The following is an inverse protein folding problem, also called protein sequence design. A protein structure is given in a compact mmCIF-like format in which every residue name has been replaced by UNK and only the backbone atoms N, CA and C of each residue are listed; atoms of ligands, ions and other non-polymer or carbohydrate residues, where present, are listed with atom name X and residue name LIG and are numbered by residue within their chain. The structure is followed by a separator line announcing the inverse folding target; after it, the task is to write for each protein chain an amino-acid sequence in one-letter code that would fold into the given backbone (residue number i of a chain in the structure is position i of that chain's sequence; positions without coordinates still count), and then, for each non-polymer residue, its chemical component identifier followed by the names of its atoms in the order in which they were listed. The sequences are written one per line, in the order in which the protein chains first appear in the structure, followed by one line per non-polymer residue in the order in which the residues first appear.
data_IF_508177503742
#
_entry.id   IF_508177503742
#
_cell.length_a   1.000
_cell.length_b   1.000
_cell.length_c   1.000
_cell.angle_alpha   90.00
_cell.angle_beta   90.00
_cell.angle_gamma   90.00
#
_symmetry.space_group_name_H-M   'P 1'
#
loop_
_entity.id
_entity.type
_entity.pdbx_description
1 polymer ?
#
# COMPACT_ATOMS: atom_id res chain seq x y z
N UNK A 1 8.87 -28.78 -20.13
CA UNK A 1 7.39 -28.97 -18.51
C UNK A 1 6.07 -29.08 -19.31
N UNK A 2 6.11 -30.27 -19.14
CA UNK A 2 4.64 -31.00 -19.64
C UNK A 2 3.57 -29.95 -19.46
N UNK A 3 2.65 -30.27 -20.62
CA UNK A 3 1.28 -29.46 -20.89
C UNK A 3 0.23 -29.91 -19.68
N UNK A 4 0.21 -31.23 -19.05
CA UNK A 4 -0.02 -31.85 -17.56
C UNK A 4 0.36 -31.29 -16.32
N UNK A 5 1.82 -30.20 -16.08
CA UNK A 5 1.90 -29.38 -15.41
C UNK A 5 1.05 -28.15 -15.02
N UNK A 6 1.35 -27.73 -16.73
CA UNK A 6 0.39 -26.31 -16.99
C UNK A 6 -0.93 -26.15 -16.46
N UNK A 7 -1.32 -27.35 -16.77
CA UNK A 7 -2.84 -27.81 -16.63
C UNK A 7 -3.34 -27.44 -14.79
N UNK A 8 -2.28 -28.58 -14.14
CA UNK A 8 -2.34 -28.93 -12.55
C UNK A 8 -2.14 -27.34 -12.27
N UNK A 9 -1.22 -26.30 -12.40
CA UNK A 9 -0.60 -25.61 -11.68
C UNK A 9 -1.68 -23.97 -12.21
N UNK A 10 -2.57 -24.13 -13.20
CA UNK A 10 -3.71 -23.45 -13.64
C UNK A 10 -5.10 -23.74 -12.68
N UNK A 11 -5.39 -25.27 -12.62
CA UNK A 11 -6.36 -25.64 -11.70
C UNK A 11 -5.80 -25.83 -10.31
N UNK A 12 -4.66 -25.41 -9.84
CA UNK A 12 -4.27 -25.67 -8.38
C UNK A 12 -4.56 -23.42 -8.09
N UNK A 13 -3.80 -23.08 -9.00
CA UNK A 13 -4.19 -21.31 -8.91
C UNK A 13 -5.80 -20.87 -8.62
N UNK A 14 -6.70 -21.68 -9.28
CA UNK A 14 -7.80 -21.27 -9.16
C UNK A 14 -8.19 -21.91 -8.09
N UNK A 15 -8.09 -23.16 -7.59
CA UNK A 15 -8.60 -23.45 -6.65
C UNK A 15 -7.59 -22.44 -4.93
N UNK A 16 -6.96 -21.84 -5.30
CA UNK A 16 -6.18 -21.25 -3.89
C UNK A 16 -6.54 -19.98 -3.75
N UNK A 17 -7.87 -19.56 -4.79
CA UNK A 17 -8.29 -17.93 -4.97
C UNK A 17 -9.48 -17.45 -5.30
N UNK A 18 -10.43 -18.19 -4.47
CA UNK A 18 -11.94 -18.01 -4.86
C UNK A 18 -12.84 -16.33 -4.95
N UNK A 19 -11.80 -15.44 -4.47
CA UNK A 19 -11.83 -13.93 -4.98
C UNK A 19 -11.81 -13.87 -6.57
N UNK A 20 -10.53 -14.15 -7.24
CA UNK A 20 -10.36 -14.27 -8.62
C UNK A 20 -10.94 -14.75 -9.52
N UNK A 21 -12.07 -16.24 -8.98
CA UNK A 21 -13.22 -16.44 -9.78
C UNK A 21 -14.48 -15.85 -9.97
N UNK A 22 -14.50 -14.96 -8.71
CA UNK A 22 -15.44 -14.47 -8.33
C UNK A 22 -16.07 -13.12 -9.29
N UNK A 23 -14.79 -12.60 -9.47
CA UNK A 23 -14.98 -10.90 -10.13
C UNK A 23 -14.69 -11.15 -12.15
N UNK A 24 -13.80 -12.56 -12.60
CA UNK A 24 -13.54 -12.66 -13.81
C UNK A 24 -15.06 -12.48 -14.48
N UNK A 25 -16.02 -12.05 -15.20
CA UNK A 25 -17.11 -11.92 -15.79
C UNK A 25 -16.73 -13.01 -17.07
N UNK A 26 -15.64 -13.31 -17.68
CA UNK A 26 -15.34 -14.62 -18.32
C UNK A 26 -15.01 -16.00 -17.95
N UNK A 27 -14.89 -15.91 -16.47
CA UNK A 27 -15.10 -17.34 -15.99
C UNK A 27 -16.37 -17.77 -15.60
N UNK A 28 -17.47 -16.95 -15.34
CA UNK A 28 -18.83 -17.33 -14.95
C UNK A 28 -19.71 -17.13 -16.66
N UNK A 29 -19.82 -18.08 -17.38
CA UNK A 29 -21.29 -18.44 -18.02
C UNK A 29 -22.19 -18.53 -17.31
N UNK A 30 -22.72 -18.50 -15.88
CA UNK A 30 -23.75 -17.89 -15.41
C UNK A 30 -23.79 -16.59 -15.10
N UNK A 31 -25.11 -15.93 -15.42
CA UNK A 31 -26.01 -14.61 -15.19
C UNK A 31 -25.22 -13.97 -14.38
N UNK A 32 -24.59 -13.01 -14.50
CA UNK A 32 -23.43 -12.11 -13.80
C UNK A 32 -24.86 -11.87 -12.43
N UNK A 33 -23.90 -12.03 -11.20
CA UNK A 33 -24.97 -11.79 -9.96
C UNK A 33 -25.73 -10.68 -9.84
N UNK A 34 -26.92 -9.89 -9.93
CA UNK A 34 -27.29 -8.66 -10.02
C UNK A 34 -26.99 -7.63 -9.04
N UNK A 35 -26.51 -8.23 -7.91
CA UNK A 35 -26.12 -7.26 -7.00
C UNK A 35 -24.97 -8.04 -5.86
N UNK A 36 -23.75 -6.89 -5.52
CA UNK A 36 -22.60 -7.25 -5.21
C UNK A 36 -22.45 -6.54 -3.97
N UNK A 37 -22.19 -6.94 -2.80
CA UNK A 37 -21.72 -6.21 -1.98
C UNK A 37 -19.84 -6.05 -1.75
N UNK A 38 -19.38 -5.08 -1.36
CA UNK A 38 -18.52 -4.70 -1.37
C UNK A 38 -17.56 -3.61 -0.23
N UNK A 39 -16.96 -4.38 1.00
CA UNK A 39 -16.85 -4.00 2.05
C UNK A 39 -15.06 -3.07 2.19
N UNK A 40 -15.14 -2.30 2.45
CA UNK A 40 -13.28 -1.83 2.43
C UNK A 40 -12.74 -1.05 3.72
N UNK A 41 -11.94 -1.68 4.38
CA UNK A 41 -11.29 -0.68 5.18
C UNK A 41 -10.79 0.67 4.48
N UNK A 42 -10.20 0.55 3.64
CA UNK A 42 -9.33 1.95 3.59
C UNK A 42 -10.63 1.77 1.98
N UNK A 43 -11.49 2.64 1.81
CA UNK A 43 -12.58 2.53 0.82
C UNK A 43 -11.61 3.64 -0.57
N UNK A 44 -11.53 4.81 -0.12
CA UNK A 44 -11.02 5.67 -0.94
C UNK A 44 -9.42 5.39 -1.49
N UNK A 45 -8.68 4.60 -1.26
CA UNK A 45 -7.71 3.63 -1.41
C UNK A 45 -7.89 2.49 -3.03
N UNK A 46 -8.94 1.53 -2.14
CA UNK A 46 -9.11 0.37 -2.67
C UNK A 46 -10.27 0.11 -3.97
N UNK A 47 -11.74 0.89 -3.59
CA UNK A 47 -12.26 0.96 -4.54
C UNK A 47 -12.02 1.52 -5.76
N UNK A 48 -11.24 2.49 -5.84
CA UNK A 48 -11.26 2.97 -7.62
C UNK A 48 -10.30 2.19 -8.10
N UNK A 49 -8.86 1.07 -7.60
CA UNK A 49 -8.44 0.21 -8.49
C UNK A 49 -9.73 -1.18 -8.84
N UNK A 50 -10.67 -1.46 -7.73
CA UNK A 50 -11.49 -2.32 -7.68
C UNK A 50 -12.14 -2.01 -9.21
N UNK A 51 -12.84 -0.57 -9.48
CA UNK A 51 -13.87 -0.37 -10.25
C UNK A 51 -12.96 -0.62 -11.52
N UNK A 52 -12.09 -0.44 -12.02
CA UNK A 52 -10.90 -0.02 -13.01
C UNK A 52 -10.89 -1.80 -13.51
N UNK A 53 -10.84 -2.49 -12.94
CA UNK A 53 -10.22 -3.86 -13.31
C UNK A 53 -11.41 -4.63 -13.05
N UNK A 54 -12.42 -4.77 -12.31
CA UNK A 54 -13.62 -5.57 -12.35
C UNK A 54 -15.36 -4.89 -12.90
N UNK A 55 -14.79 -3.64 -13.08
CA UNK A 55 -16.01 -3.39 -13.09
C UNK A 55 -16.03 -1.74 -14.49
N UNK A 56 -15.24 -2.15 -15.33
CA UNK A 56 -14.54 -1.29 -16.49
C UNK A 56 -15.58 -0.36 -17.21
N UNK A 57 -17.30 -0.73 -17.18
CA UNK A 57 -18.17 -0.36 -17.77
C UNK A 57 -19.49 0.14 -17.26
N UNK A 58 -18.98 0.07 -15.74
CA UNK A 58 -20.03 0.65 -14.61
C UNK A 58 -20.54 2.14 -14.40
N UNK A 59 -21.49 2.27 -14.68
CA UNK A 59 -21.98 3.79 -14.44
C UNK A 59 -21.47 4.37 -12.28
N UNK A 60 -21.14 5.10 -12.29
CA UNK A 60 -20.88 5.47 -10.91
C UNK A 60 -22.48 6.50 -10.64
N UNK A 61 -23.05 6.17 -9.46
CA UNK A 61 -24.38 6.42 -9.04
C UNK A 61 -23.97 7.15 -7.43
N UNK A 62 -24.37 8.49 -7.92
CA UNK A 62 -23.73 9.33 -6.51
C UNK A 62 -24.68 9.16 -5.00
N UNK A 63 -25.67 8.76 -5.03
CA UNK A 63 -26.76 8.08 -3.88
C UNK A 63 -27.49 6.90 -4.25
N UNK A 64 -27.78 5.98 -3.14
CA UNK A 64 -28.60 5.38 -2.83
C UNK A 64 -29.84 5.26 -3.17
N UNK A 65 -30.31 7.06 -3.17
CA UNK A 65 -31.47 7.35 -3.49
C UNK A 65 -31.58 7.66 -5.22
N UNK A 66 -30.86 7.88 -5.18
CA UNK A 66 -30.70 8.17 -7.17
C UNK A 66 -30.16 6.48 -7.93
N UNK A 67 -29.87 5.66 -7.22
CA UNK A 67 -30.01 4.41 -7.62
C UNK A 67 -31.43 3.61 -7.78
N UNK A 68 -32.51 3.89 -6.89
CA UNK A 68 -33.46 3.61 -6.43
C UNK A 68 -34.30 3.98 -7.69
N UNK A 69 -34.29 5.69 -7.79
CA UNK A 69 -35.11 5.93 -8.76
C UNK A 69 -34.39 5.91 -10.22
N UNK A 70 -33.36 5.27 -10.35
CA UNK A 70 -32.78 4.84 -11.74
C UNK A 70 -33.37 3.40 -12.10
N UNK A 71 -33.52 2.74 -10.56
CA UNK A 71 -33.98 1.29 -10.57
C UNK A 71 -35.09 1.31 -11.20
N UNK A 72 -36.09 2.28 -10.86
CA UNK A 72 -37.83 1.95 -10.74
C UNK A 72 -38.32 2.91 -11.67
N UNK A 73 -37.65 3.79 -12.35
CA UNK A 73 -37.61 4.71 -13.74
C UNK A 73 -36.56 4.37 -14.54
N UNK A 74 -36.55 3.33 -15.57
CA UNK A 74 -35.57 3.23 -16.28
C UNK A 74 -35.66 3.80 -17.61
N UNK A 75 -34.72 5.34 -17.75
CA UNK A 75 -35.02 5.94 -18.89
C UNK A 75 -34.69 4.92 -20.20
N UNK A 76 -35.71 5.36 -21.21
CA UNK A 76 -35.59 4.81 -22.75
C UNK A 76 -34.45 4.79 -23.27
N UNK A 77 -33.03 5.52 -22.98
CA UNK A 77 -32.44 5.26 -23.31
C UNK A 77 -30.77 4.56 -22.45
N UNK A 78 -31.50 3.76 -21.08
CA UNK A 78 -30.37 3.10 -20.64
C UNK A 78 -30.16 2.01 -21.29
N UNK A 79 -28.65 1.82 -21.86
CA UNK A 79 -28.18 0.77 -21.82
C UNK A 79 -28.09 -0.20 -20.35
N UNK A 80 -28.50 -1.29 -20.23
CA UNK A 80 -28.63 -2.11 -19.16
C UNK A 80 -27.12 -2.07 -18.64
N UNK A 81 -26.29 -0.86 -18.69
CA UNK A 81 -24.71 -0.62 -17.98
C UNK A 81 -24.96 -1.14 -16.45
N UNK A 82 -23.90 -2.03 -16.04
CA UNK A 82 -23.96 -2.27 -14.68
C UNK A 82 -23.77 -0.81 -13.83
N UNK A 83 -24.06 -0.73 -12.43
CA UNK A 83 -24.08 0.88 -11.78
C UNK A 83 -23.45 0.14 -10.14
N UNK A 84 -22.43 1.07 -10.03
CA UNK A 84 -21.58 1.29 -8.86
C UNK A 84 -22.05 2.30 -7.65
N UNK A 85 -22.41 2.28 -6.56
CA UNK A 85 -22.17 2.64 -5.63
C UNK A 85 -21.35 3.38 -4.46
N UNK A 86 -21.17 4.08 -3.91
CA UNK A 86 -20.24 4.76 -2.72
C UNK A 86 -20.89 4.86 -1.47
N UNK A 87 -21.29 4.16 -1.01
CA UNK A 87 -22.23 4.42 0.58
C UNK A 87 -21.29 4.78 1.59
N UNK A 88 -20.98 6.29 1.67
CA UNK A 88 -19.93 6.57 2.91
C UNK A 88 -20.56 6.56 4.18
N UNK A 89 -22.07 6.76 4.61
CA UNK A 89 -22.92 6.33 5.93
C UNK A 89 -23.87 5.30 5.58
N UNK A 90 -24.15 3.76 6.49
CA UNK A 90 -24.84 3.30 6.63
C UNK A 90 -26.40 3.83 6.73
N UNK A 91 -27.21 3.81 5.92
CA UNK A 91 -28.50 4.10 5.22
C UNK A 91 -29.24 3.25 6.63
N UNK A 92 -30.03 3.85 7.35
CA UNK A 92 -31.47 3.65 8.00
C UNK A 92 -31.67 2.09 7.69
N UNK A 93 -32.06 2.20 6.29
CA UNK A 93 -32.75 0.89 5.52
C UNK A 93 -32.37 0.90 4.19
N UNK A 94 -31.59 -0.30 3.92
CA UNK A 94 -31.43 -0.42 2.21
C UNK A 94 -32.55 -1.49 1.81
N UNK A 95 -33.15 -0.85 0.50
CA UNK A 95 -34.21 -1.95 -0.32
C UNK A 95 -33.88 -2.84 -1.33
N UNK A 96 -33.27 -4.29 -0.17
CA UNK A 96 -32.83 -5.10 -0.78
C UNK A 96 -33.42 -5.68 -2.05
N UNK A 97 -34.95 -6.00 -1.87
CA UNK A 97 -35.67 -6.44 -2.72
C UNK A 97 -35.62 -5.55 -3.95
N UNK A 98 -35.72 -4.18 -3.94
CA UNK A 98 -35.41 -3.78 -4.97
C UNK A 98 -34.46 -4.08 -5.79
N UNK A 99 -33.20 -4.00 -5.28
CA UNK A 99 -31.63 -4.20 -5.58
C UNK A 99 -31.82 -5.62 -6.50
N UNK A 100 -32.02 -6.35 -5.46
CA UNK A 100 -31.74 -7.86 -6.44
C UNK A 100 -32.97 -8.04 -7.41
N UNK A 101 -34.32 -7.65 -7.22
CA UNK A 101 -34.85 -7.35 -8.57
C UNK A 101 -34.53 -7.45 -9.69
N UNK A 102 -33.46 -6.24 -9.76
CA UNK A 102 -33.19 -5.51 -10.66
C UNK A 102 -32.47 -6.14 -11.90
N UNK A 103 -32.68 -5.75 -13.15
CA UNK A 103 -32.12 -6.56 -14.15
C UNK A 103 -30.68 -5.58 -14.67
N UNK A 104 -30.66 -4.70 -14.15
CA UNK A 104 -28.80 -3.72 -13.98
C UNK A 104 -28.37 -4.81 -12.70
N UNK A 105 -26.64 -4.99 -13.06
CA UNK A 105 -25.45 -5.46 -12.31
C UNK A 105 -25.65 -4.03 -11.18
N UNK A 106 -25.86 -4.63 -9.76
CA UNK A 106 -25.73 -3.51 -8.78
C UNK A 106 -24.83 -3.71 -8.32
N UNK A 107 -23.19 -2.65 -8.25
CA UNK A 107 -22.51 -2.78 -6.73
C UNK A 107 -22.24 -1.78 -6.05
N UNK A 108 -22.31 -2.48 -4.37
CA UNK A 108 -22.41 -1.52 -3.54
C UNK A 108 -21.31 -1.38 -3.13
N UNK A 109 -20.19 -0.26 -2.57
CA UNK A 109 -19.51 -0.39 -1.53
C UNK A 109 -19.38 0.43 -0.30
N UNK A 110 -18.94 0.20 0.63
CA UNK A 110 -19.12 0.41 1.80
C UNK A 110 -17.64 0.06 2.63
N UNK A 111 -17.74 1.44 3.39
CA UNK A 111 -16.73 1.33 4.37
C UNK A 111 -16.43 0.81 5.81
N UNK A 112 -17.67 0.37 5.60
CA UNK A 112 -18.16 0.00 7.40
C UNK A 112 -19.20 -1.65 7.17
N UNK A 113 -18.50 -2.55 7.92
CA UNK A 113 -19.29 -3.73 7.76
C UNK A 113 -20.87 -3.62 7.66
N UNK A 114 -21.61 -4.56 7.24
CA UNK A 114 -23.10 -4.14 7.57
C UNK A 114 -23.12 -5.95 8.08
N UNK A 115 -24.53 -5.55 9.14
CA UNK A 115 -25.31 -6.62 9.34
C UNK A 115 -26.31 -7.76 8.79
N UNK A 116 -27.13 -7.06 8.14
CA UNK A 116 -28.50 -7.57 7.29
C UNK A 116 -27.86 -7.88 5.47
N UNK A 117 -27.50 -8.19 5.24
CA UNK A 117 -26.76 -8.64 3.77
C UNK A 117 -27.26 -10.12 3.51
N UNK A 118 -28.06 -10.55 4.11
CA UNK A 118 -28.74 -12.23 3.94
C UNK A 118 -28.92 -11.80 2.12
N UNK A 119 -28.93 -12.97 1.50
CA UNK A 119 -28.65 -13.51 0.23
C UNK A 119 -28.65 -12.62 -0.91
N UNK A 120 -27.18 -11.91 -0.52
CA UNK A 120 -26.67 -10.96 -1.44
C UNK A 120 -24.98 -11.64 -1.24
N UNK A 121 -24.55 -11.69 -2.36
CA UNK A 121 -23.11 -11.78 -2.56
C UNK A 121 -22.06 -10.71 -1.82
N UNK A 122 -21.36 -11.01 -0.59
CA UNK A 122 -21.08 -9.80 0.04
C UNK A 122 -19.62 -10.20 0.59
N UNK A 123 -18.92 -9.16 0.10
CA UNK A 123 -17.20 -9.14 0.00
C UNK A 123 -16.74 -7.85 1.35
N UNK A 124 -16.25 -9.07 2.00
CA UNK A 124 -16.06 -8.33 3.44
C UNK A 124 -14.27 -8.15 3.56
N UNK A 125 -13.52 -7.27 3.16
CA UNK A 125 -11.98 -6.82 3.53
C UNK A 125 -11.92 -5.99 4.49
N UNK A 126 -12.83 -5.21 5.34
CA UNK A 126 -12.35 -4.24 6.82
C UNK A 126 -12.19 -4.91 7.43
N UNK A 127 -11.73 -6.05 7.74
CA UNK A 127 -10.96 -6.61 8.95
C UNK A 127 -9.54 -7.07 8.39
N UNK A 128 -8.93 -7.15 6.83
CA UNK A 128 -7.45 -7.55 6.17
C UNK A 128 -6.55 -7.06 6.96
N UNK A 129 -5.92 -7.81 7.56
CA UNK A 129 -4.34 -7.42 7.61
C UNK A 129 -3.49 -6.62 7.13
N UNK A 130 -2.51 -5.41 6.74
CA UNK A 130 -1.97 -5.08 5.82
C UNK A 130 -0.77 -6.12 4.80
N UNK A 131 -0.46 -7.45 5.32
CA UNK A 131 -0.11 -7.96 4.52
C UNK A 131 -1.02 -8.70 3.49
N UNK A 132 -2.30 -9.16 4.18
CA UNK A 132 -3.67 -9.83 3.33
C UNK A 132 -3.73 -8.71 2.56
N UNK A 133 -3.79 -7.66 2.41
CA UNK A 133 -4.37 -6.67 1.42
C UNK A 133 -3.46 -6.72 0.75
N UNK A 134 -1.74 -6.27 0.86
CA UNK A 134 -0.70 -6.14 0.30
C UNK A 134 -0.76 -7.58 -0.79
N UNK A 135 -0.85 -8.49 -0.14
CA UNK A 135 -1.34 -9.98 -0.68
C UNK A 135 -2.41 -9.85 -2.31
N UNK A 136 -3.61 -9.34 -1.65
CA UNK A 136 -4.89 -9.06 -2.86
C UNK A 136 -4.29 -8.11 -3.79
N UNK A 137 -4.25 -6.94 -3.44
CA UNK A 137 -3.28 -6.08 -4.54
C UNK A 137 -2.63 -6.61 -5.82
N UNK A 138 -2.24 -7.66 -4.75
CA UNK A 138 -0.74 -7.97 -5.76
C UNK A 138 -1.49 -9.35 -6.62
N UNK A 139 -2.49 -9.80 -6.19
CA UNK A 139 -3.58 -11.10 -7.04
C UNK A 139 -4.24 -10.23 -8.00
N UNK A 140 -4.73 -9.29 -7.70
CA UNK A 140 -5.65 -8.43 -8.72
C UNK A 140 -4.73 -7.50 -9.66
N UNK A 141 -3.68 -7.15 -9.34
CA UNK A 141 -2.62 -6.79 -10.39
C UNK A 141 -2.14 -7.58 -11.19
N UNK A 142 -1.74 -8.71 -11.17
CA UNK A 142 -1.40 -10.23 -11.68
C UNK A 142 -1.99 -10.59 -12.32
N UNK A 143 -3.26 -10.57 -11.92
CA UNK A 143 -4.38 -11.30 -12.89
C UNK A 143 -5.06 -9.92 -14.17
N UNK A 144 -4.69 -8.83 -13.77
CA UNK A 144 -4.38 -7.92 -14.82
C UNK A 144 -3.63 -8.23 -15.92
N UNK A 145 -1.93 -8.16 -15.40
CA UNK A 145 -1.20 -8.49 -16.27
C UNK A 145 -1.26 -10.04 -17.25
N UNK A 146 -1.73 -11.09 -16.43
CA UNK A 146 -2.25 -12.35 -17.07
C UNK A 146 -3.48 -11.84 -18.65
N UNK A 147 -3.95 -11.51 -18.24
CA UNK A 147 -5.13 -10.44 -19.42
C UNK A 147 -4.57 -10.09 -20.55
N UNK A 148 -3.47 -9.50 -20.12
CA UNK A 148 -2.72 -9.12 -21.38
C UNK A 148 -0.89 -9.83 -21.56
N UNK A 149 -1.00 -11.49 -21.41
CA UNK A 149 -0.65 -12.55 -21.61
C UNK A 149 1.24 -11.41 -21.11
N UNK A 150 1.24 -11.30 -20.06
CA UNK A 150 2.52 -10.89 -18.92
C UNK A 150 2.10 -11.25 -18.02
N UNK A 151 3.14 -11.53 -17.41
CA UNK A 151 3.02 -12.60 -15.45
C UNK A 151 4.23 -10.80 -14.66
N UNK A 152 3.77 -10.58 -13.74
CA UNK A 152 4.08 -9.67 -13.01
C UNK A 152 4.97 -10.42 -11.76
N UNK A 153 6.12 -10.09 -11.49
CA UNK A 153 7.58 -10.71 -10.68
C UNK A 153 6.96 -10.19 -9.25
N UNK A 154 6.90 -10.92 -8.50
CA UNK A 154 6.55 -10.27 -7.21
C UNK A 154 7.15 -9.23 -6.53
N UNK A 155 8.67 -9.57 -6.48
CA UNK A 155 9.58 -8.33 -6.58
C UNK A 155 9.48 -7.00 -7.16
N UNK A 156 9.01 -6.99 -7.90
CA UNK A 156 8.69 -5.96 -9.07
C UNK A 156 6.98 -5.37 -8.41
N UNK A 157 6.39 -5.87 -8.35
CA UNK A 157 4.96 -5.30 -7.32
C UNK A 157 5.10 -5.06 -6.14
N UNK A 158 6.49 -5.51 -5.18
CA UNK A 158 6.61 -5.39 -4.07
C UNK A 158 7.21 -3.81 -4.00
N UNK A 159 8.05 -3.88 -4.89
CA UNK A 159 9.13 -2.03 -5.09
C UNK A 159 7.46 -1.59 -5.96
N UNK A 160 6.53 -1.48 -6.76
CA UNK A 160 5.65 -0.41 -7.29
C UNK A 160 4.71 -0.59 -6.53
N UNK A 161 4.70 -1.40 -4.94
CA UNK A 161 3.81 -1.15 -3.94
C UNK A 161 4.35 0.00 -2.87
N UNK A 162 5.58 -0.20 -2.60
CA UNK A 162 6.33 0.85 -1.92
C UNK A 162 6.03 2.59 -2.69
N UNK A 163 6.95 2.11 -3.87
CA UNK A 163 6.62 3.89 -5.14
C UNK A 163 5.52 4.16 -4.83
N UNK A 164 4.60 3.34 -4.91
CA UNK A 164 2.94 4.01 -4.96
C UNK A 164 2.36 4.16 -3.48
N UNK A 165 3.06 4.16 -2.39
CA UNK A 165 2.41 4.35 -1.16
C UNK A 165 1.27 3.09 -0.68
N UNK A 166 1.49 2.01 -1.26
CA UNK A 166 0.12 1.15 -0.97
C UNK A 166 -1.10 1.54 -1.96
N UNK A 167 -1.23 2.45 -2.66
CA UNK A 167 -2.39 2.85 -3.33
C UNK A 167 -2.24 2.35 -5.02
N UNK A 168 -3.46 1.36 -4.93
CA UNK A 168 -3.73 -0.09 -5.79
C UNK A 168 -3.42 0.46 -7.37
N UNK A 169 -4.18 1.84 -7.79
CA UNK A 169 -4.98 2.39 -8.62
C UNK A 169 -3.73 3.07 -9.06
N UNK A 170 -2.52 3.52 -8.03
CA UNK A 170 -1.10 4.24 -9.30
C UNK A 170 -0.06 3.19 -9.29
N UNK A 171 -0.33 1.93 -8.54
CA UNK A 171 0.33 0.79 -8.96
C UNK A 171 -0.09 0.26 -10.64
N UNK A 172 -1.63 0.04 -10.41
CA UNK A 172 -2.00 -0.40 -11.71
C UNK A 172 -1.70 0.64 -12.83
N UNK A 173 -1.69 2.44 -13.07
CA UNK A 173 -0.96 3.05 -13.64
C UNK A 173 0.12 2.72 -14.11
N UNK A 174 1.20 2.46 -13.23
CA UNK A 174 2.56 2.40 -13.34
C UNK A 174 2.47 1.22 -14.48
N UNK A 175 1.92 -0.25 -13.92
CA UNK A 175 1.82 -1.38 -14.88
C UNK A 175 1.38 -1.04 -16.02
N UNK A 176 0.21 -0.25 -16.36
CA UNK A 176 0.08 -0.01 -17.68
C UNK A 176 0.83 0.80 -18.65
N UNK A 177 1.56 2.00 -17.64
CA UNK A 177 2.89 2.18 -18.65
C UNK A 177 3.74 1.58 -19.07
N UNK A 178 4.36 0.64 -18.24
CA UNK A 178 5.37 -0.60 -18.56
C UNK A 178 4.38 -1.24 -19.60
N UNK A 179 3.49 -1.81 -19.62
CA UNK A 179 2.77 -2.45 -20.84
C UNK A 179 3.12 -2.07 -21.99
N UNK A 180 2.93 -0.32 -22.04
CA UNK A 180 2.76 0.20 -23.23
C UNK A 180 4.14 -0.24 -24.41
N UNK A 181 5.22 -0.73 -23.86
CA UNK A 181 6.85 -0.27 -23.91
C UNK A 181 7.14 -1.71 -23.66
N UNK A 182 6.55 -2.52 -22.90
CA UNK A 182 7.30 -3.75 -22.37
C UNK A 182 7.01 -4.96 -23.80
N UNK A 183 8.33 -5.33 -24.38
CA UNK A 183 8.53 -6.58 -25.15
C UNK A 183 8.41 -7.87 -24.63
N UNK A 184 9.10 -8.15 -23.25
CA UNK A 184 9.11 -9.33 -22.45
C UNK A 184 8.18 -9.85 -21.96
N UNK A 185 8.01 -10.77 -21.80
CA UNK A 185 6.58 -11.44 -21.33
C UNK A 185 6.83 -11.53 -19.38
N UNK A 186 6.95 -10.80 -18.89
CA UNK A 186 7.33 -10.49 -17.61
C UNK A 186 7.90 -8.91 -17.33
N UNK A 187 7.33 -8.57 -16.35
CA UNK A 187 7.88 -7.51 -15.46
C UNK A 187 8.56 -7.84 -14.23
N UNK A 188 9.91 -7.55 -14.59
CA UNK A 188 10.68 -7.92 -12.98
C UNK A 188 11.34 -6.61 -12.79
N UNK A 189 12.22 -6.39 -12.24
CA UNK A 189 13.04 -5.35 -11.03
C UNK A 189 13.83 -4.84 -12.61
N UNK A 190 13.68 -5.09 -13.10
CA UNK A 190 15.36 -4.89 -14.07
C UNK A 190 14.07 -4.14 -15.46
N UNK A 191 13.13 -4.58 -15.63
CA UNK A 191 12.16 -3.91 -16.04
C UNK A 191 11.59 -2.45 -15.54
N UNK A 192 11.63 -2.25 -14.24
CA UNK A 192 11.08 -0.97 -13.54
C UNK A 192 12.33 -0.39 -13.49
N UNK A 193 13.49 -0.40 -13.48
CA UNK A 193 14.97 0.46 -13.90
C UNK A 193 14.91 0.80 -14.75
N UNK A 194 14.35 0.26 -16.22
CA UNK A 194 14.93 0.79 -17.27
C UNK A 194 13.79 1.55 -17.59
N UNK A 195 12.26 1.82 -16.94
CA UNK A 195 11.33 2.61 -16.44
C UNK A 195 11.49 3.97 -15.60
N UNK A 196 13.03 3.89 -14.60
CA UNK A 196 13.09 4.94 -13.93
C UNK A 196 12.11 4.73 -13.45
N UNK A 197 11.89 3.69 -12.87
CA UNK A 197 11.04 3.79 -11.32
C UNK A 197 11.93 3.22 -10.63
N UNK A 198 12.18 3.84 -10.17
CA UNK A 198 13.15 3.66 -8.57
C UNK A 198 12.18 4.16 -7.32
N UNK A 199 12.28 3.18 -6.59
CA UNK A 199 12.23 3.58 -5.29
C UNK A 199 11.91 4.57 -4.89
N UNK A 200 10.58 5.09 -4.12
CA UNK A 200 10.65 6.62 -3.98
C UNK A 200 12.04 6.92 -3.13
N UNK A 201 12.30 8.12 -2.71
CA UNK A 201 13.18 8.71 -1.71
C UNK A 201 12.76 7.98 -0.52
N UNK A 202 13.81 7.48 0.23
CA UNK A 202 13.42 6.98 1.52
C UNK A 202 12.34 7.94 2.31
N UNK A 203 11.19 7.37 3.22
CA UNK A 203 10.44 8.29 4.02
C UNK A 203 11.30 8.94 5.14
N UNK A 204 10.58 9.83 5.55
CA UNK A 204 11.96 10.51 6.45
C UNK A 204 11.57 10.02 7.47
N UNK A 205 11.59 8.53 7.64
CA UNK A 205 11.62 7.58 8.97
C UNK A 205 13.01 6.60 8.29
N UNK A 206 12.90 6.35 7.40
CA UNK A 206 13.86 5.39 6.89
C UNK A 206 15.34 6.23 6.69
N UNK A 207 15.01 7.69 6.10
CA UNK A 207 16.32 8.70 5.94
C UNK A 207 16.64 8.84 7.22
N UNK A 208 16.07 8.84 8.14
CA UNK A 208 16.62 9.18 9.96
C UNK A 208 17.45 7.77 10.72
N UNK A 209 16.88 7.07 10.00
CA UNK A 209 17.60 5.96 10.34
C UNK A 209 18.26 5.37 9.39
N UNK A 210 18.93 5.62 7.97
CA UNK A 210 20.07 5.49 7.62
C UNK A 210 21.33 6.68 7.98
N UNK A 211 20.33 8.11 8.23
CA UNK A 211 21.79 9.42 8.79
C UNK A 211 22.32 8.22 10.10
N UNK A 212 21.67 7.74 10.69
CA UNK A 212 22.38 7.35 11.83
C UNK A 212 23.32 5.84 11.59
N UNK A 213 22.79 5.20 10.69
CA UNK A 213 24.45 4.04 10.24
C UNK A 213 25.05 4.39 9.39
N UNK A 214 24.96 5.04 8.11
CA UNK A 214 25.44 5.45 7.20
C UNK A 214 25.38 6.90 6.64
N UNK A 215 26.05 7.98 7.62
CA UNK A 215 25.49 9.17 7.27
C UNK A 215 25.81 9.52 5.98
N UNK A 216 24.78 10.13 5.13
CA UNK A 216 25.03 10.83 3.88
C UNK A 216 23.99 11.75 3.49
N UNK A 217 24.62 13.21 3.05
CA UNK A 217 23.97 14.54 2.98
C UNK A 217 23.05 14.44 2.15
N UNK A 218 22.63 13.93 1.10
CA UNK A 218 21.61 13.86 0.24
C UNK A 218 20.42 12.37 0.60
N UNK A 219 20.37 12.16 2.29
CA UNK A 219 18.75 12.13 3.16
C UNK A 219 18.34 12.96 3.93
N UNK A 220 18.47 14.31 3.29
CA UNK A 220 17.66 15.35 3.61
C UNK A 220 16.06 15.38 3.12
N UNK A 221 15.49 15.59 4.05
CA UNK A 221 14.09 15.09 4.22
C UNK A 221 13.55 16.97 2.61
N UNK A 222 12.63 16.18 2.01
CA UNK A 222 12.05 17.20 1.23
C UNK A 222 10.31 17.29 1.09
N UNK A 223 9.42 17.84 1.54
CA UNK A 223 9.88 19.20 1.94
C UNK A 223 10.89 18.99 3.77
N UNK A 224 11.83 19.93 4.02
CA UNK A 224 12.31 19.45 5.50
C UNK A 224 11.53 20.21 6.62
N UNK A 225 10.62 18.97 7.22
CA UNK A 225 10.52 19.65 8.48
C UNK A 225 11.85 19.02 9.71
N UNK A 226 12.57 19.94 9.95
CA UNK A 226 13.56 19.75 11.02
C UNK A 226 13.07 19.55 12.45
N UNK A 227 12.46 19.87 12.90
CA UNK A 227 12.15 19.20 14.32
C UNK A 227 11.07 17.85 14.33
N UNK A 228 10.07 17.69 13.12
CA UNK A 228 9.56 15.62 12.75
C UNK A 228 11.10 15.19 12.90
N UNK A 229 11.60 15.39 11.54
CA UNK A 229 12.82 14.84 11.68
C UNK A 229 13.64 14.12 12.53
N UNK A 230 14.10 15.45 13.96
CA UNK A 230 14.62 15.54 15.03
C UNK A 230 13.90 14.29 15.97
N UNK A 231 12.36 14.37 16.03
CA UNK A 231 11.68 13.65 16.39
C UNK A 231 11.75 11.91 16.17
N UNK A 232 12.01 11.87 14.83
CA UNK A 232 12.18 10.51 14.13
C UNK A 232 13.79 9.94 14.72
N UNK A 233 14.72 10.70 14.56
CA UNK A 233 15.71 10.33 14.87
C UNK A 233 15.78 10.29 16.13
N UNK A 234 15.46 10.79 17.31
CA UNK A 234 15.53 10.37 18.70
C UNK A 234 14.87 9.25 19.48
N UNK A 235 13.81 8.90 18.52
CA UNK A 235 13.06 7.70 18.33
C UNK A 235 14.21 6.76 18.01
N UNK A 236 14.91 6.56 16.81
CA UNK A 236 15.45 5.15 16.07
C UNK A 236 16.88 5.35 17.32
N UNK A 237 17.16 6.48 17.85
CA UNK A 237 18.49 6.48 19.04
C UNK A 237 18.28 5.17 20.22
N UNK A 238 17.14 5.88 20.37
CA UNK A 238 16.32 5.15 22.27
C UNK A 238 15.91 4.07 21.54
N UNK A 239 15.47 3.37 20.41
CA UNK A 239 15.66 2.03 19.94
C UNK A 239 16.38 1.49 19.82
N UNK A 240 17.24 1.98 19.48
CA UNK A 240 18.89 1.21 19.26
C UNK A 240 19.36 1.38 20.65
N UNK A 241 19.31 2.18 21.27
CA UNK A 241 19.73 2.10 23.23
C UNK A 241 18.91 1.40 23.38
N UNK A 242 17.94 0.71 23.46
CA UNK A 242 17.33 -0.46 24.49
C UNK A 242 17.27 -1.68 23.36
N UNK A 243 18.23 -1.98 22.74
CA UNK A 243 18.98 -3.41 22.58
C UNK A 243 19.72 -3.73 22.94
N UNK A 244 20.66 -2.50 23.56
CA UNK A 244 21.68 -2.86 24.41
C UNK A 244 21.37 -3.45 25.74
N UNK A 245 20.05 -3.07 26.28
CA UNK A 245 19.75 -3.27 27.74
C UNK A 245 18.85 -5.05 27.41
N UNK A 246 19.30 -5.67 28.17
CA UNK A 246 18.89 -6.82 28.79
C UNK A 246 17.40 -7.52 29.11
N UNK A 247 16.88 -6.10 30.04
CA UNK A 247 15.63 -6.20 29.58
C UNK A 247 14.61 -4.97 29.37
N UNK A 248 14.76 -4.07 27.96
CA UNK A 248 14.17 -3.45 27.77
C UNK A 248 12.97 -2.43 28.82
N UNK A 249 13.24 -1.29 29.09
CA UNK A 249 12.03 -0.75 29.65
C UNK A 249 10.82 -0.35 29.02
N UNK A 250 10.96 0.07 27.53
CA UNK A 250 10.06 0.62 26.36
C UNK A 250 9.74 -1.04 25.60
N UNK A 251 8.27 -0.83 25.06
CA UNK A 251 8.00 -2.40 24.61
C UNK A 251 8.42 -1.95 22.92
N UNK A 252 9.28 -2.65 22.47
CA UNK A 252 9.43 -2.40 21.32
C UNK A 252 8.68 -3.15 20.13
N UNK A 253 7.88 -2.31 19.23
CA UNK A 253 6.70 -2.90 18.22
C UNK A 253 7.42 -4.12 17.83
N UNK A 254 6.51 -5.15 17.85
CA UNK A 254 6.91 -6.65 16.95
C UNK A 254 7.48 -6.38 15.55
N UNK A 255 7.23 -5.75 14.62
CA UNK A 255 7.83 -5.26 13.47
C UNK A 255 9.30 -4.73 13.90
N UNK A 256 9.75 -3.65 14.01
CA UNK A 256 10.76 -3.33 14.65
C UNK A 256 11.52 -3.99 15.58
N UNK A 257 11.48 -5.34 16.40
CA UNK A 257 12.33 -5.83 16.69
C UNK A 257 13.24 -6.88 15.48
N UNK A 258 12.42 -7.51 14.35
CA UNK A 258 12.92 -7.78 13.41
C UNK A 258 13.35 -6.95 12.74
N UNK A 259 13.29 -5.87 12.19
CA UNK A 259 14.02 -5.09 11.67
C UNK A 259 15.26 -4.81 12.71
N UNK A 260 15.38 -4.39 13.77
CA UNK A 260 16.44 -3.95 14.40
C UNK A 260 17.37 -5.18 14.83
N UNK A 261 17.11 -6.49 14.74
CA UNK A 261 18.01 -7.90 14.41
C UNK A 261 18.92 -7.80 13.21
N UNK A 262 17.69 -7.06 12.23
CA UNK A 262 18.96 -6.97 10.54
C UNK A 262 20.13 -6.50 10.84
N UNK A 263 20.01 -5.30 11.60
CA UNK A 263 21.04 -4.32 12.09
C UNK A 263 21.60 -4.46 12.97
N UNK A 264 21.98 -5.22 13.57
CA UNK A 264 22.45 -5.67 14.68
C UNK A 264 23.97 -5.77 14.35
N UNK A 265 24.85 -5.80 13.67
CA UNK A 265 26.27 -5.56 13.29
C UNK A 265 26.75 -4.24 13.21
N UNK A 266 25.54 -3.66 12.75
CA UNK A 266 25.88 -2.04 12.28
C UNK A 266 25.60 -1.28 13.68
N UNK A 267 24.68 -1.83 14.12
CA UNK A 267 24.49 -1.28 15.83
C UNK A 267 25.71 -1.50 16.32
N UNK A 268 26.25 -2.89 16.25
CA UNK A 268 26.93 -2.94 17.90
C UNK A 268 28.53 -2.55 17.39
N UNK A 269 29.28 -2.36 15.58
CA UNK A 269 30.28 -1.40 15.35
C UNK A 269 30.12 -0.11 15.73
N UNK A 270 29.04 0.56 15.58
CA UNK A 270 28.59 2.00 16.40
C UNK A 270 29.20 1.65 17.61
N UNK A 271 28.50 0.87 18.55
CA UNK A 271 28.96 0.50 19.78
C UNK A 271 27.71 1.77 20.51
N UNK A 272 27.44 1.34 22.13
CA UNK A 272 26.23 2.11 22.65
C UNK A 272 26.84 3.48 23.14
N UNK A 273 27.87 4.13 23.35
CA UNK A 273 28.25 5.16 23.64
C UNK A 273 28.26 6.12 22.24
N UNK A 274 28.06 5.80 21.13
CA UNK A 274 27.35 6.46 19.80
C UNK A 274 25.96 7.28 20.26
N UNK A 275 25.56 6.05 20.37
CA UNK A 275 24.17 6.34 20.47
C UNK A 275 23.41 7.15 21.74
N UNK A 276 24.20 7.46 23.34
CA UNK A 276 24.11 8.25 24.10
C UNK A 276 24.48 9.75 23.26
N UNK A 277 25.68 9.53 22.37
CA UNK A 277 26.36 11.02 22.39
C UNK A 277 25.33 11.68 21.66
N UNK A 278 24.49 10.84 20.86
CA UNK A 278 23.52 11.47 19.59
C UNK A 278 22.21 12.55 20.74
N UNK A 279 22.25 11.87 21.81
CA UNK A 279 20.90 12.87 22.83
C UNK A 279 21.38 14.31 22.85
N UNK A 280 22.42 14.45 23.41
CA UNK A 280 22.09 15.94 23.41
C UNK A 280 22.31 16.23 22.41
N UNK A 281 23.17 15.92 21.42
CA UNK A 281 23.06 16.59 20.17
C UNK A 281 22.02 17.07 19.55
N UNK A 282 21.06 15.71 19.30
CA UNK A 282 19.60 15.91 18.67
C UNK A 282 18.75 17.43 19.78
N UNK A 283 19.10 16.87 20.89
CA UNK A 283 18.56 18.45 22.21
C UNK A 283 19.27 19.77 21.98
N UNK A 284 20.34 19.68 21.27
CA UNK A 284 21.07 21.13 21.34
C UNK A 284 20.21 21.54 19.71
N UNK A 285 19.81 21.02 18.63
CA UNK A 285 19.84 21.04 17.63
C UNK A 285 17.99 21.58 17.77
N UNK A 286 17.75 20.75 18.61
CA UNK A 286 16.18 20.98 18.49
C UNK A 286 15.82 21.96 19.07
N UNK A 287 16.88 22.75 20.08
CA UNK A 287 16.55 24.16 20.80
C UNK A 287 16.65 25.26 19.89
N UNK A 288 18.32 24.98 18.80
CA UNK A 288 18.55 25.42 18.18
C UNK A 288 17.45 25.83 17.08
N UNK A 289 16.32 24.85 16.96
CA UNK A 289 15.48 25.11 15.95
C UNK A 289 14.03 25.59 16.32
N UNK A 290 13.70 25.52 17.70
CA UNK A 290 12.66 26.27 18.26
C UNK A 290 13.23 27.74 18.66
N UNK A 291 14.32 28.19 18.46
CA UNK A 291 14.56 29.36 19.23
C UNK A 291 14.63 30.14 17.62
N UNK A 292 14.40 29.68 16.49
CA UNK A 292 13.61 30.74 15.20
C UNK A 292 14.83 31.10 14.28
N UNK A 293 16.36 31.19 15.06
CA UNK A 293 17.71 31.88 14.67
C UNK A 293 17.86 31.39 13.55
N UNK A 294 17.95 30.24 12.97
CA UNK A 294 18.46 29.37 11.80
C UNK A 294 17.35 28.84 10.71
N UNK A 295 18.27 28.89 9.94
CA UNK A 295 17.16 28.18 8.50
C UNK A 295 17.24 26.83 8.95
N UNK A 296 16.16 26.21 8.77
CA UNK A 296 15.86 24.46 8.67
C UNK A 296 17.19 23.67 7.88
N UNK A 297 17.62 23.97 6.56
CA UNK A 297 18.72 23.56 6.27
C UNK A 297 20.02 23.89 6.96
N UNK A 298 20.27 24.98 7.25
CA UNK A 298 21.53 25.47 8.08
C UNK A 298 21.57 24.58 8.75
N UNK A 299 20.18 23.74 10.18
CA UNK A 299 20.26 23.26 11.27
C UNK A 299 20.00 21.43 10.98
N UNK A 300 19.98 21.17 9.63
CA UNK A 300 20.57 20.11 8.99
C UNK A 300 21.16 19.87 8.77
N UNK A 301 22.33 20.68 7.99
CA UNK A 301 23.67 20.99 7.77
C UNK A 301 24.76 20.46 9.08
N UNK A 302 24.00 21.39 10.14
CA UNK A 302 24.79 21.19 11.46
C UNK A 302 24.40 19.63 12.20
N UNK A 303 23.58 19.07 11.92
CA UNK A 303 22.51 17.98 12.38
C UNK A 303 23.90 16.51 11.59
N UNK A 304 24.02 16.79 10.74
CA UNK A 304 24.76 16.07 9.44
C UNK A 304 26.01 15.92 9.68
N UNK A 305 26.69 17.22 10.07
CA UNK A 305 28.10 17.53 10.37
C UNK A 305 28.25 17.07 11.42
N UNK A 306 27.62 16.95 12.76
CA UNK A 306 27.71 16.49 14.05
C UNK A 306 27.71 14.90 13.72
N UNK A 307 26.80 14.42 13.46
CA UNK A 307 26.40 13.31 13.21
C UNK A 307 27.87 12.29 12.64
N UNK A 308 28.23 12.98 11.92
CA UNK A 308 29.51 12.75 10.91
C UNK A 308 30.33 12.76 11.52
N UNK A 309 30.88 13.43 12.34
CA UNK A 309 32.10 13.65 13.43
C UNK A 309 31.97 12.51 14.53
N UNK A 310 30.50 12.24 14.97
CA UNK A 310 30.56 11.03 15.83
C UNK A 310 30.64 9.84 15.91
N UNK A 311 30.38 9.28 14.47
CA UNK A 311 30.54 7.95 13.91
C UNK A 311 31.93 7.59 13.85
N UNK A 312 32.24 6.77 14.33
CA UNK A 312 33.32 5.71 14.72
C UNK A 312 34.20 5.65 12.98
N UNK A 313 35.16 5.88 12.96
CA UNK A 313 35.55 5.76 11.23
C UNK A 313 35.05 4.10 11.30
N UNK A 314 34.62 3.30 10.35
CA UNK A 314 33.88 2.07 9.99
C UNK A 314 35.07 1.94 8.88
N UNK A 315 35.89 0.95 9.68
CA UNK A 315 37.14 0.67 8.54
C UNK A 315 36.70 -0.23 7.23
N UNK A 316 36.76 0.43 6.10
CA UNK A 316 36.02 -0.33 5.21
C UNK A 316 36.89 -1.61 4.96
N UNK A 317 35.96 -2.66 5.20
CA UNK A 317 36.44 -4.18 4.92
C UNK A 317 35.71 -4.40 3.91
#
# INVERSE_FOLDING_TARGET
MSELLRRIYYEVSFLVNPVLCIFDPVATKTKTPALRVIIFERLDEDMPLFVELFCPHAKECTTLEALYSSIENPSFFSEKDPIYVRVDTLPKKIRWDLLKDSDVGVTLFFSKSLKDADGVECHNFSTEKPWERQKRLYQWIAHFCQKQKKTLHKGAFDRLFRISEGFGLAILRHVEQILLTLEAPQITLETLDKHHLYETEPNDWEKAKELLFRPRHSLCPDPLDILGFISKLRQEVYYNLFCFEDSPKVAIPPFRKKEMGEKKNEREALGINFFYAMLPLLLEVEMLAKSGSFSQEMLYDLLYTRIVKATPALEEN
#
